data_IF_109848303783
#
_entry.id   IF_109848303783
#
_cell.length_a   1.000
_cell.length_b   1.000
_cell.length_c   1.000
_cell.angle_alpha   90.00
_cell.angle_beta   90.00
_cell.angle_gamma   90.00
#
_symmetry.space_group_name_H-M   'P 1'
#
loop_
_entity.id
_entity.type
_entity.pdbx_description
1 polymer ?
#
# COMPACT_ATOMS: atom_id res chain seq x y z
N UNK A 1 -4.45 5.89 -18.00
CA UNK A 1 -4.18 6.87 -18.40
C UNK A 1 -5.85 7.81 -18.72
N UNK A 2 -6.93 7.00 -18.51
CA UNK A 2 -8.31 7.92 -18.48
C UNK A 2 -9.21 7.10 -17.32
N UNK A 3 -9.08 8.05 -16.02
CA UNK A 3 -9.66 7.75 -14.85
C UNK A 3 -11.14 7.41 -14.98
N UNK A 4 -12.06 8.35 -15.77
CA UNK A 4 -13.55 8.24 -15.82
C UNK A 4 -13.54 9.13 -17.02
N UNK A 5 -14.72 9.15 -17.70
CA UNK A 5 -15.03 9.89 -18.66
C UNK A 5 -16.42 10.42 -18.41
N UNK A 6 -16.93 11.96 -18.35
CA UNK A 6 -18.29 12.52 -18.31
C UNK A 6 -18.35 13.22 -19.56
N UNK A 7 -19.83 13.09 -19.50
CA UNK A 7 -20.12 13.21 -20.72
C UNK A 7 -21.73 13.31 -20.96
N UNK A 8 -22.53 13.28 -22.24
CA UNK A 8 -24.18 12.89 -22.36
C UNK A 8 -23.49 11.74 -23.44
N UNK A 9 -24.41 10.52 -23.29
CA UNK A 9 -24.66 9.45 -24.08
C UNK A 9 -25.18 9.74 -25.76
N UNK A 10 -24.38 9.41 -26.77
CA UNK A 10 -25.35 9.56 -27.32
C UNK A 10 -25.50 8.27 -28.13
N UNK A 11 -24.93 7.16 -28.17
CA UNK A 11 -25.31 5.50 -28.55
C UNK A 11 -25.36 5.28 -27.27
N UNK A 12 -25.95 3.46 -27.24
CA UNK A 12 -26.12 2.81 -26.62
C UNK A 12 -26.50 1.76 -27.85
N UNK A 13 -25.47 1.09 -27.64
CA UNK A 13 -25.69 -0.62 -28.45
C UNK A 13 -24.99 -2.22 -27.63
N UNK A 14 -25.53 -2.83 -28.37
CA UNK A 14 -25.27 -4.07 -26.83
C UNK A 14 -23.31 -4.65 -26.84
N UNK A 15 -23.23 -3.87 -25.56
CA UNK A 15 -21.40 -3.90 -25.16
C UNK A 15 -21.02 -3.08 -25.38
N UNK A 16 -21.85 -1.88 -25.71
CA UNK A 16 -21.06 -0.77 -25.95
C UNK A 16 -21.86 0.83 -25.69
N UNK A 17 -21.51 1.68 -25.05
CA UNK A 17 -21.46 3.03 -24.98
C UNK A 17 -20.59 3.97 -25.59
N UNK A 18 -21.36 5.39 -26.63
CA UNK A 18 -20.72 6.19 -26.65
C UNK A 18 -20.85 7.47 -25.80
N UNK A 19 -19.84 8.00 -25.20
CA UNK A 19 -19.78 9.44 -24.04
C UNK A 19 -18.89 9.80 -25.02
N UNK A 20 -19.95 11.34 -25.42
CA UNK A 20 -19.87 12.89 -26.09
C UNK A 20 -18.90 13.53 -24.73
N UNK A 21 -17.89 13.73 -24.52
CA UNK A 21 -17.39 14.95 -24.03
C UNK A 21 -16.44 16.03 -24.89
N UNK A 22 -17.36 17.18 -25.01
CA UNK A 22 -16.72 18.23 -25.56
C UNK A 22 -16.98 18.14 -26.61
N UNK A 23 -17.68 17.33 -27.41
CA UNK A 23 -17.36 16.76 -29.00
C UNK A 23 -16.80 16.13 -29.57
N UNK A 24 -16.38 14.89 -28.63
CA UNK A 24 -15.43 13.56 -28.54
C UNK A 24 -15.96 12.76 -28.42
N UNK A 25 -16.03 11.83 -29.03
CA UNK A 25 -17.68 10.52 -29.06
C UNK A 25 -16.25 9.69 -28.67
N UNK A 26 -16.26 8.62 -27.64
CA UNK A 26 -15.46 7.67 -27.16
C UNK A 26 -16.29 6.89 -26.62
N UNK A 27 -15.56 5.44 -27.78
CA UNK A 27 -16.90 4.04 -27.49
C UNK A 27 -16.09 3.75 -26.28
N UNK A 28 -17.02 3.37 -25.68
CA UNK A 28 -16.90 2.66 -23.99
C UNK A 28 -17.18 1.16 -23.73
N UNK A 29 -16.48 0.16 -24.27
CA UNK A 29 -16.82 -1.40 -24.23
C UNK A 29 -17.52 -1.50 -22.58
N UNK A 30 -18.67 -2.22 -22.86
CA UNK A 30 -19.84 -1.97 -21.00
C UNK A 30 -20.34 -3.18 -21.12
N UNK A 31 -20.42 -3.68 -19.62
CA UNK A 31 -21.24 -4.79 -19.49
C UNK A 31 -22.65 -4.46 -19.40
N UNK A 32 -23.60 -5.01 -19.92
CA UNK A 32 -25.18 -5.27 -19.71
C UNK A 32 -25.48 -4.39 -18.23
N UNK A 33 -24.86 -4.98 -17.03
CA UNK A 33 -25.07 -3.86 -15.81
C UNK A 33 -24.99 -2.34 -16.18
N UNK A 34 -23.74 -2.25 -16.29
CA UNK A 34 -23.62 -0.55 -16.71
C UNK A 34 -24.07 -0.05 -18.02
N UNK A 35 -24.76 -0.66 -18.52
CA UNK A 35 -25.50 0.19 -19.68
C UNK A 35 -27.14 -0.34 -19.44
N UNK A 36 -27.85 -0.61 -18.54
CA UNK A 36 -29.57 -0.65 -18.26
C UNK A 36 -29.21 0.43 -17.15
N UNK A 37 -28.00 1.00 -16.79
CA UNK A 37 -28.22 2.71 -15.91
C UNK A 37 -27.31 3.78 -16.97
N UNK A 38 -27.66 3.30 -17.81
CA UNK A 38 -27.12 4.40 -19.07
C UNK A 38 -28.45 4.93 -19.95
N UNK A 39 -28.89 5.92 -19.76
CA UNK A 39 -29.86 6.70 -21.18
C UNK A 39 -29.37 7.55 -22.11
N UNK A 40 -29.80 7.16 -23.42
CA UNK A 40 -29.67 7.98 -24.14
C UNK A 40 -29.81 9.84 -24.38
N UNK A 41 -29.14 10.62 -24.46
CA UNK A 41 -29.13 11.95 -24.03
C UNK A 41 -28.91 12.48 -22.91
N UNK A 42 -28.71 11.52 -21.69
CA UNK A 42 -28.21 11.86 -20.50
C UNK A 42 -27.06 12.06 -20.52
N UNK A 43 -26.43 13.10 -19.38
CA UNK A 43 -24.92 13.25 -19.17
C UNK A 43 -24.75 12.20 -17.91
N UNK A 44 -23.65 11.72 -18.48
CA UNK A 44 -23.42 10.10 -17.23
C UNK A 44 -21.88 10.11 -16.77
N UNK A 45 -21.19 9.87 -16.06
CA UNK A 45 -20.01 9.56 -15.57
C UNK A 45 -19.82 8.23 -15.86
N UNK A 46 -18.46 7.73 -16.52
CA UNK A 46 -18.29 6.05 -16.75
C UNK A 46 -16.70 5.88 -15.99
N UNK A 47 -16.44 5.11 -15.17
CA UNK A 47 -15.16 5.00 -14.82
C UNK A 47 -14.50 3.77 -15.67
N UNK A 48 -12.67 4.64 -16.24
CA UNK A 48 -12.67 3.35 -17.23
C UNK A 48 -11.95 2.63 -17.18
N UNK A 49 -11.38 1.28 -17.78
CA UNK A 49 -10.32 0.73 -17.82
C UNK A 49 -9.77 0.84 -19.49
N UNK A 50 -8.55 1.28 -19.55
CA UNK A 50 -7.59 1.14 -21.00
C UNK A 50 -7.30 -0.06 -20.91
N UNK A 51 -7.44 -0.32 -22.30
CA UNK A 51 -6.76 -1.69 -22.51
C UNK A 51 -5.78 -1.21 -23.61
N UNK A 52 -4.43 -0.76 -23.91
CA UNK A 52 -3.52 -0.49 -24.67
C UNK A 52 -2.71 -1.32 -25.39
N UNK A 53 -2.91 -1.76 -26.36
CA UNK A 53 -2.19 -3.22 -27.11
C UNK A 53 -1.40 -2.44 -28.53
N UNK A 54 -0.37 -3.00 -28.74
CA UNK A 54 0.39 -2.36 -30.13
C UNK A 54 -0.44 -2.26 -31.30
N UNK A 55 -1.57 -3.11 -31.57
CA UNK A 55 -2.66 -2.55 -32.69
C UNK A 55 -4.40 -1.93 -31.95
N UNK A 56 -4.42 -2.07 -30.92
CA UNK A 56 -5.48 -1.54 -30.26
C UNK A 56 -5.62 -0.75 -29.09
N UNK A 57 -6.35 0.14 -28.82
CA UNK A 57 -6.78 1.46 -28.13
C UNK A 57 -8.41 0.99 -27.50
N UNK A 58 -8.15 -0.18 -26.24
CA UNK A 58 -10.10 -0.14 -26.27
C UNK A 58 -10.12 0.15 -24.90
N UNK A 59 -11.17 1.40 -24.30
CA UNK A 59 -11.74 1.60 -23.21
C UNK A 59 -12.71 0.85 -23.12
N UNK A 60 -12.77 0.38 -21.51
CA UNK A 60 -14.10 -0.27 -20.87
C UNK A 60 -14.54 0.93 -20.19
N UNK A 61 -15.51 0.28 -20.31
CA UNK A 61 -16.25 1.69 -19.15
C UNK A 61 -17.24 1.46 -18.05
N UNK A 62 -17.46 1.45 -16.79
CA UNK A 62 -18.17 1.25 -15.66
C UNK A 62 -18.91 2.10 -15.26
N UNK A 63 -20.32 1.69 -14.66
CA UNK A 63 -21.20 2.16 -13.77
C UNK A 63 -20.70 2.73 -12.40
N UNK A 64 -20.19 1.86 -11.73
CA UNK A 64 -19.42 1.88 -10.48
C UNK A 64 -18.37 1.63 -10.68
N UNK A 65 -17.35 2.05 -9.80
CA UNK A 65 -16.33 1.92 -9.02
C UNK A 65 -16.22 0.31 -8.77
N UNK A 66 -17.05 -0.34 -7.81
CA UNK A 66 -17.22 -1.58 -7.58
C UNK A 66 -16.85 -2.54 -8.56
N UNK A 67 -17.84 -2.16 -9.73
CA UNK A 67 -17.97 -2.91 -11.25
C UNK A 67 -16.71 -2.99 -12.13
N UNK A 68 -15.62 -1.98 -11.92
CA UNK A 68 -14.47 -1.73 -12.31
C UNK A 68 -13.50 -2.45 -11.76
N UNK A 69 -13.36 -2.66 -9.84
CA UNK A 69 -12.55 -3.09 -9.68
C UNK A 69 -13.03 -4.49 -9.76
N UNK A 70 -14.35 -4.99 -9.79
CA UNK A 70 -14.59 -6.60 -9.77
C UNK A 70 -13.86 -7.11 -11.60
N UNK A 71 -13.62 -6.65 -12.30
CA UNK A 71 -13.35 -6.38 -13.97
C UNK A 71 -11.94 -6.23 -14.07
N UNK A 72 -10.70 -5.40 -13.00
CA UNK A 72 -9.82 -5.28 -12.76
C UNK A 72 -9.16 -6.93 -12.12
N UNK A 73 -9.65 -7.37 -11.00
CA UNK A 73 -9.67 -8.65 -10.29
C UNK A 73 -10.04 -9.58 -11.55
N UNK A 74 -11.22 -9.72 -12.29
CA UNK A 74 -11.30 -10.62 -13.25
C UNK A 74 -9.85 -10.92 -14.46
N UNK A 75 -9.30 -9.67 -14.80
CA UNK A 75 -8.11 -9.34 -15.82
C UNK A 75 -6.96 -10.68 -14.89
N UNK A 76 -7.22 -9.95 -13.69
CA UNK A 76 -5.78 -10.55 -13.17
C UNK A 76 -5.63 -12.11 -12.67
N UNK A 77 -6.74 -12.66 -13.24
CA UNK A 77 -6.76 -14.09 -13.36
C UNK A 77 -5.93 -14.76 -14.48
N UNK A 78 -5.40 -15.83 -14.90
CA UNK A 78 -5.08 -16.57 -15.64
C UNK A 78 -5.31 -17.11 -16.92
N UNK A 79 -5.35 -16.47 -18.28
CA UNK A 79 -6.51 -16.73 -19.40
C UNK A 79 -7.81 -16.04 -19.23
N UNK A 80 -8.10 -15.10 -18.68
CA UNK A 80 -9.36 -14.56 -18.41
C UNK A 80 -8.70 -12.80 -18.91
N UNK A 81 -9.49 -12.89 -20.50
CA UNK A 81 -8.97 -11.80 -21.01
C UNK A 81 -10.20 -10.86 -20.98
N UNK A 82 -10.24 -9.39 -21.30
CA UNK A 82 -10.73 -8.22 -21.16
C UNK A 82 -12.45 -8.42 -21.45
N UNK A 83 -12.76 -9.41 -22.51
CA UNK A 83 -13.76 -9.54 -23.28
C UNK A 83 -14.71 -11.02 -22.31
N UNK A 84 -14.12 -11.16 -21.85
CA UNK A 84 -14.55 -12.66 -21.34
C UNK A 84 -15.01 -12.09 -19.74
N UNK A 85 -13.91 -10.88 -19.32
CA UNK A 85 -14.27 -10.12 -17.97
C UNK A 85 -15.32 -9.28 -18.04
N UNK A 86 -15.69 -9.20 -19.57
CA UNK A 86 -17.23 -8.10 -18.94
C UNK A 86 -18.44 -9.14 -19.33
N UNK A 87 -18.21 -10.08 -19.80
CA UNK A 87 -19.16 -11.37 -20.88
C UNK A 87 -19.37 -11.76 -18.64
N UNK A 88 -18.53 -12.04 -18.25
CA UNK A 88 -18.98 -12.41 -16.50
C UNK A 88 -19.89 -11.36 -16.09
N UNK A 89 -18.95 -9.95 -15.45
CA UNK A 89 -19.82 -9.13 -15.61
C UNK A 89 -21.20 -8.92 -15.89
N UNK A 90 -21.58 -9.41 -17.17
CA UNK A 90 -22.81 -9.48 -17.61
C UNK A 90 -23.45 -10.10 -17.26
N UNK A 91 -23.38 -11.29 -16.94
CA UNK A 91 -24.21 -12.48 -16.50
C UNK A 91 -24.03 -12.58 -15.07
N UNK A 92 -23.43 -12.11 -14.45
CA UNK A 92 -23.28 -11.58 -12.56
C UNK A 92 -23.18 -10.36 -12.49
N UNK A 93 -23.78 -9.90 -11.77
CA UNK A 93 -23.89 -8.60 -10.72
C UNK A 93 -22.62 -8.46 -9.86
N UNK A 94 -21.72 -7.65 -9.44
CA UNK A 94 -20.39 -7.75 -8.43
C UNK A 94 -20.54 -8.39 -6.96
N UNK A 95 -21.95 -8.27 -6.63
CA UNK A 95 -22.32 -9.36 -5.49
C UNK A 95 -22.20 -10.61 -5.72
N UNK A 96 -23.46 -10.73 -6.52
CA UNK A 96 -23.36 -12.44 -7.23
C UNK A 96 -22.01 -13.16 -7.74
N UNK A 97 -21.15 -12.54 -8.51
CA UNK A 97 -20.07 -12.51 -8.47
C UNK A 97 -19.12 -13.17 -7.19
N UNK A 98 -19.11 -12.35 -6.25
CA UNK A 98 -18.58 -12.36 -4.95
C UNK A 98 -18.76 -13.73 -4.19
N UNK A 99 -20.32 -13.47 -4.29
CA UNK A 99 -21.01 -15.23 -3.93
C UNK A 99 -20.82 -16.01 -4.59
N UNK A 100 -20.34 -16.14 -5.71
CA UNK A 100 -20.39 -17.09 -6.18
C UNK A 100 -19.02 -17.95 -6.15
N UNK A 101 -18.01 -16.95 -5.75
CA UNK A 101 -16.29 -17.06 -5.44
C UNK A 101 -16.42 -17.98 -3.94
N UNK A 102 -17.07 -17.24 -3.04
CA UNK A 102 -17.22 -17.58 -1.37
C UNK A 102 -18.07 -19.14 -1.62
N UNK A 103 -19.60 -19.18 -2.17
CA UNK A 103 -19.82 -20.97 -2.67
C UNK A 103 -19.22 -22.06 -3.03
N UNK A 104 -18.19 -21.27 -3.99
CA UNK A 104 -17.47 -22.25 -4.96
C UNK A 104 -18.69 -22.78 -6.31
N UNK A 105 -19.54 -21.54 -6.71
CA UNK A 105 -20.57 -22.43 -7.44
C UNK A 105 -20.16 -21.72 -9.03
N UNK A 106 -19.84 -22.99 -9.25
CA UNK A 106 -19.11 -23.24 -10.81
C UNK A 106 -20.29 -22.63 -12.06
N UNK A 107 -21.37 -23.07 -11.48
CA UNK A 107 -22.88 -23.14 -12.58
C UNK A 107 -22.89 -21.55 -12.57
N UNK A 108 -23.18 -20.62 -11.88
CA UNK A 108 -23.04 -19.40 -12.31
C UNK A 108 -21.89 -18.53 -13.02
N UNK A 109 -20.69 -19.07 -13.35
CA UNK A 109 -19.60 -18.67 -13.97
C UNK A 109 -19.69 -19.38 -15.23
N UNK A 110 -20.27 -20.39 -15.18
CA UNK A 110 -20.13 -21.16 -16.73
C UNK A 110 -21.47 -20.88 -17.58
N UNK A 111 -22.44 -19.74 -17.08
CA UNK A 111 -23.18 -18.75 -17.54
C UNK A 111 -22.69 -17.81 -18.88
N UNK A 112 -21.38 -17.03 -18.21
CA UNK A 112 -20.55 -17.11 -19.15
C UNK A 112 -20.43 -16.91 -20.69
N UNK A 113 -20.85 -16.12 -21.69
CA UNK A 113 -20.14 -16.68 -22.98
C UNK A 113 -18.41 -16.79 -22.74
N UNK A 114 -18.19 -18.01 -23.78
CA UNK A 114 -16.16 -18.60 -23.37
C UNK A 114 -15.88 -18.64 -22.08
N UNK A 115 -16.07 -19.30 -21.42
CA UNK A 115 -15.94 -19.82 -19.50
C UNK A 115 -16.63 -21.45 -19.94
N UNK A 116 -15.64 -21.86 -20.20
CA UNK A 116 -15.34 -23.45 -20.02
C UNK A 116 -15.59 -23.78 -18.51
N UNK A 117 -15.72 -25.09 -18.07
CA UNK A 117 -15.74 -25.50 -16.66
C UNK A 117 -14.29 -25.62 -16.22
N UNK A 118 -13.29 -25.54 -16.46
CA UNK A 118 -11.87 -25.87 -16.15
C UNK A 118 -11.40 -24.39 -15.87
N UNK A 119 -11.79 -23.45 -16.73
CA UNK A 119 -11.56 -21.50 -16.70
C UNK A 119 -12.35 -21.55 -15.14
N UNK A 120 -13.78 -21.76 -15.10
CA UNK A 120 -14.47 -21.29 -14.33
C UNK A 120 -14.07 -21.63 -12.74
N UNK A 121 -13.12 -22.94 -12.59
CA UNK A 121 -12.91 -23.39 -11.19
C UNK A 121 -11.99 -22.79 -11.51
N UNK A 122 -11.02 -22.48 -12.16
CA UNK A 122 -9.61 -21.58 -11.64
C UNK A 122 -9.75 -20.57 -11.36
N UNK A 123 -10.70 -19.69 -11.96
CA UNK A 123 -11.65 -18.29 -11.78
C UNK A 123 -11.71 -18.17 -10.19
N UNK A 124 -12.39 -19.31 -9.62
CA UNK A 124 -13.19 -19.24 -8.37
C UNK A 124 -11.93 -19.54 -7.25
N UNK A 125 -10.95 -20.37 -8.19
CA UNK A 125 -9.69 -20.69 -6.76
C UNK A 125 -8.88 -19.11 -6.58
N UNK A 126 -8.60 -18.71 -7.88
CA UNK A 126 -7.18 -17.48 -7.61
C UNK A 126 -8.82 -16.49 -7.06
N UNK A 127 -9.83 -16.31 -7.57
CA UNK A 127 -10.60 -15.09 -7.04
C UNK A 127 -10.63 -15.57 -5.01
N UNK A 128 -11.02 -16.52 -5.14
CA UNK A 128 -11.00 -16.73 -3.87
C UNK A 128 -9.89 -16.42 -2.48
N UNK A 129 -8.46 -16.73 -3.49
CA UNK A 129 -6.99 -16.37 -2.63
C UNK A 129 -7.55 -14.86 -2.80
N UNK A 130 -7.79 -14.51 -4.18
CA UNK A 130 -7.74 -12.71 -3.83
C UNK A 130 -8.94 -11.93 -3.12
N UNK A 131 -10.14 -12.17 -2.53
CA UNK A 131 -10.92 -11.74 -2.17
C UNK A 131 -11.12 -12.05 -0.59
N UNK A 132 -10.13 -13.24 -0.43
CA UNK A 132 -10.01 -13.46 1.15
C UNK A 132 -8.60 -12.91 1.48
N UNK A 133 -8.13 -12.00 0.30
CA UNK A 133 -6.73 -11.29 0.95
C UNK A 133 -7.17 -9.44 0.98
N UNK A 134 -8.21 -9.36 0.06
CA UNK A 134 -9.15 -7.85 -0.14
C UNK A 134 -10.21 -7.13 1.00
N UNK A 135 -10.97 -8.53 1.20
CA UNK A 135 -11.61 -8.55 2.29
C UNK A 135 -10.91 -8.30 3.91
N UNK A 136 -9.88 -8.56 4.12
CA UNK A 136 -8.64 -8.39 4.74
C UNK A 136 -8.65 -6.93 4.88
N UNK A 137 -8.93 -6.19 3.73
CA UNK A 137 -7.98 -4.74 3.32
C UNK A 137 -9.19 -3.58 3.32
N UNK A 138 -10.40 -4.27 3.03
CA UNK A 138 -11.72 -2.99 3.25
C UNK A 138 -12.21 -2.46 4.73
N UNK A 139 -11.88 -3.45 5.66
CA UNK A 139 -12.61 -3.10 6.81
C UNK A 139 -11.32 -1.86 7.43
N UNK A 140 -10.79 -0.72 6.56
CA UNK A 140 -9.64 0.14 6.87
C UNK A 140 -9.50 1.20 6.55
N UNK A 141 -10.57 1.74 5.87
CA UNK A 141 -11.06 2.94 5.07
C UNK A 141 -11.87 4.02 5.91
N UNK A 142 -11.52 4.43 6.92
CA UNK A 142 -11.98 5.26 7.39
C UNK A 142 -11.09 5.66 9.16
N UNK A 143 -10.60 7.17 9.20
CA UNK A 143 -10.57 7.77 10.24
C UNK A 143 -8.92 8.49 10.27
N UNK A 144 -9.01 10.05 10.17
CA UNK A 144 -8.25 10.93 10.12
C UNK A 144 -7.50 11.10 11.55
N UNK A 145 -6.59 11.62 11.81
CA UNK A 145 -6.06 11.64 12.81
C UNK A 145 -6.37 12.35 14.27
N UNK A 146 -6.60 12.19 15.29
CA UNK A 146 -6.56 12.84 16.56
C UNK A 146 -5.93 11.90 17.83
N UNK A 147 -5.07 12.66 18.23
CA UNK A 147 -4.14 12.20 18.95
C UNK A 147 -4.46 12.45 20.48
N UNK A 148 -4.57 11.87 21.51
CA UNK A 148 -4.27 11.75 23.10
C UNK A 148 -4.37 10.21 23.56
N UNK A 149 -3.07 9.97 24.39
CA UNK A 149 -2.30 9.04 24.81
C UNK A 149 -3.54 8.40 26.03
N UNK A 150 -3.56 6.83 26.07
CA UNK A 150 -3.70 6.36 27.23
C UNK A 150 -4.64 4.67 27.25
N UNK A 151 -4.08 3.77 27.36
CA UNK A 151 -4.83 2.65 28.18
C UNK A 151 -4.57 1.16 27.24
N UNK A 152 -3.76 0.32 28.00
CA UNK A 152 -3.38 -1.20 27.07
C UNK A 152 -4.58 -2.34 27.16
N UNK A 153 -5.06 -2.01 26.28
CA UNK A 153 -6.74 -3.01 26.38
C UNK A 153 -7.20 -3.03 25.09
N UNK A 154 -6.10 -3.83 23.95
CA UNK A 154 -6.85 -4.60 22.70
C UNK A 154 -5.84 -6.04 22.70
N UNK A 155 -5.81 -6.47 23.62
CA UNK A 155 -5.16 -8.29 23.21
C UNK A 155 -5.68 -8.88 22.79
N UNK A 156 -5.75 -9.66 21.56
CA UNK A 156 -6.00 -10.89 20.87
C UNK A 156 -7.07 -10.48 19.33
N UNK A 157 -7.42 -9.39 18.98
CA UNK A 157 -8.24 -9.17 17.84
C UNK A 157 -7.46 -9.09 16.60
N UNK A 158 -6.55 -8.71 16.72
CA UNK A 158 -5.36 -8.42 15.38
C UNK A 158 -5.02 -9.89 15.30
N UNK A 159 -4.61 -10.47 15.45
CA UNK A 159 -4.25 -11.94 15.29
C UNK A 159 -5.12 -12.66 14.56
N UNK A 160 -6.60 -13.15 14.46
CA UNK A 160 -7.81 -13.56 14.39
C UNK A 160 -8.17 -12.84 13.21
N UNK A 161 -7.78 -11.49 12.63
CA UNK A 161 -7.91 -11.35 11.34
C UNK A 161 -7.09 -11.07 10.21
N UNK A 162 -6.13 -11.91 10.84
CA UNK A 162 -5.17 -12.41 9.32
C UNK A 162 -4.20 -10.98 8.98
N UNK A 163 -4.15 -9.64 9.90
CA UNK A 163 -3.94 -8.55 9.73
C UNK A 163 -2.31 -8.17 9.93
N UNK A 164 -1.32 -8.05 8.94
CA UNK A 164 0.06 -7.77 9.51
C UNK A 164 -0.24 -6.36 9.96
N UNK A 165 0.69 -6.29 11.52
CA UNK A 165 0.58 -5.29 12.53
C UNK A 165 2.50 -4.57 12.22
N UNK A 166 2.58 -3.27 11.72
CA UNK A 166 3.91 -2.50 11.88
C UNK A 166 3.78 -1.72 13.54
N UNK A 167 5.18 -2.35 14.00
CA UNK A 167 4.83 -1.35 15.54
C UNK A 167 5.54 0.12 14.78
N UNK A 168 5.21 0.91 15.24
CA UNK A 168 6.15 2.27 14.92
C UNK A 168 6.41 3.69 16.36
N UNK A 169 6.76 3.22 17.32
CA UNK A 169 7.79 3.78 18.03
C UNK A 169 8.54 4.69 17.85
N UNK A 170 7.59 6.05 18.41
CA UNK A 170 8.75 7.38 18.40
C UNK A 170 9.31 7.30 19.35
N UNK A 171 10.93 7.12 19.54
CA UNK A 171 12.17 6.99 20.24
C UNK A 171 12.46 8.33 20.30
N UNK A 172 12.34 8.72 22.20
CA UNK A 172 13.19 10.48 22.59
C UNK A 172 13.86 10.12 23.56
N UNK A 173 14.74 10.56 24.04
CA UNK A 173 16.01 10.20 24.42
C UNK A 173 15.37 10.15 26.72
N UNK A 174 15.77 9.63 27.13
CA UNK A 174 14.95 9.57 28.54
C UNK A 174 13.85 8.86 28.97
N UNK A 175 12.74 8.90 27.98
CA UNK A 175 11.57 8.19 28.64
C UNK A 175 11.26 6.87 27.47
N UNK A 176 11.78 6.32 26.60
CA UNK A 176 11.67 5.02 25.92
C UNK A 176 12.95 4.15 25.14
N UNK A 177 13.80 5.04 25.17
CA UNK A 177 15.27 4.42 24.54
C UNK A 177 16.10 3.94 25.39
N UNK A 178 15.12 3.18 26.60
CA UNK A 178 15.75 2.19 27.67
C UNK A 178 14.92 0.88 27.37
N UNK A 179 13.84 1.13 26.28
CA UNK A 179 13.04 0.21 26.87
C UNK A 179 12.49 -0.69 25.33
N UNK A 180 13.40 -0.37 24.09
CA UNK A 180 13.52 -0.88 22.87
C UNK A 180 13.79 -2.25 22.68
N UNK A 181 14.52 -2.88 23.25
CA UNK A 181 14.90 -4.63 23.57
C UNK A 181 13.29 -5.20 23.73
N UNK A 182 12.38 -4.62 24.86
CA UNK A 182 11.45 -4.77 25.21
C UNK A 182 10.15 -4.66 24.34
N UNK A 183 10.17 -3.74 23.04
CA UNK A 183 9.76 -3.43 22.21
C UNK A 183 9.75 -4.45 21.15
N UNK A 184 11.18 -5.10 21.00
CA UNK A 184 11.52 -5.83 20.16
C UNK A 184 10.88 -7.29 20.51
N UNK A 185 11.40 -7.52 21.72
CA UNK A 185 10.84 -8.94 22.85
C UNK A 185 9.47 -9.03 22.57
N UNK A 186 8.81 -7.88 22.57
CA UNK A 186 6.93 -7.97 22.38
C UNK A 186 6.90 -7.99 20.88
N UNK A 187 7.33 -7.70 19.87
CA UNK A 187 7.49 -7.46 18.00
C UNK A 187 7.61 -9.31 18.28
N UNK A 188 8.69 -10.11 18.17
CA UNK A 188 8.87 -10.96 18.69
C UNK A 188 7.68 -12.27 18.75
N UNK A 189 7.48 -11.48 20.19
CA UNK A 189 6.58 -12.53 20.39
C UNK A 189 5.16 -12.86 19.82
N UNK A 190 4.85 -11.70 19.35
CA UNK A 190 3.39 -11.68 18.72
C UNK A 190 3.94 -11.99 16.83
N UNK A 191 5.14 -12.59 16.29
CA UNK A 191 5.00 -12.90 14.93
C UNK A 191 4.15 -14.39 15.37
N UNK A 192 3.27 -14.69 13.80
CA UNK A 192 3.24 -13.77 12.48
C UNK A 192 2.84 -12.40 12.29
N UNK A 193 1.84 -11.95 13.39
CA UNK A 193 1.28 -10.94 13.47
C UNK A 193 1.72 -9.64 13.32
N UNK A 194 2.90 -9.50 14.15
CA UNK A 194 3.67 -8.20 13.84
C UNK A 194 4.72 -8.61 12.59
N UNK A 195 4.88 -8.06 11.89
CA UNK A 195 5.84 -7.44 10.88
C UNK A 195 6.58 -7.25 10.62
N UNK A 196 6.73 -6.15 11.36
CA UNK A 196 8.20 -4.98 11.83
C UNK A 196 7.70 -4.06 12.83
N UNK A 197 8.94 -3.62 13.50
CA UNK A 197 8.88 -2.43 13.95
C UNK A 197 9.88 -1.41 13.77
N UNK A 198 9.44 -0.30 13.49
CA UNK A 198 10.25 0.74 12.72
C UNK A 198 10.00 2.08 14.20
N UNK A 199 11.66 2.16 14.66
CA UNK A 199 11.89 3.13 15.56
C UNK A 199 12.16 4.36 14.92
N UNK A 200 11.37 5.49 15.19
CA UNK A 200 11.31 7.06 14.76
C UNK A 200 11.87 7.67 15.78
N UNK A 201 13.39 7.98 15.61
CA UNK A 201 13.94 8.94 16.67
C UNK A 201 13.49 9.84 16.86
N UNK A 202 12.94 11.01 17.40
CA UNK A 202 12.12 12.16 17.88
C UNK A 202 12.71 13.24 17.26
N UNK A 203 11.95 13.80 16.30
CA UNK A 203 12.30 15.03 15.15
C UNK A 203 11.14 16.41 15.75
N UNK A 204 11.72 17.78 16.08
CA UNK A 204 11.17 18.34 16.11
C UNK A 204 10.58 19.53 15.56
N UNK A 205 9.15 18.83 15.00
CA UNK A 205 8.60 20.13 13.97
C UNK A 205 7.62 20.83 14.30
N UNK A 206 7.49 21.86 14.41
CA UNK A 206 6.01 22.71 14.74
C UNK A 206 7.07 23.45 16.19
N UNK A 207 5.99 24.31 16.75
CA UNK A 207 6.05 24.93 18.08
C UNK A 207 6.72 23.81 19.21
N UNK A 208 7.77 24.09 19.55
CA UNK A 208 8.10 23.10 20.91
C UNK A 208 8.79 23.84 22.39
N UNK A 209 8.48 24.15 23.30
CA UNK A 209 8.80 25.00 24.12
C UNK A 209 9.83 24.05 25.11
N UNK A 210 10.89 23.87 25.05
CA UNK A 210 11.87 22.95 25.82
C UNK A 210 12.71 22.58 25.51
N UNK A 211 13.12 22.23 26.37
CA UNK A 211 15.10 21.32 26.35
C UNK A 211 15.11 20.00 24.99
N UNK A 212 15.42 20.32 23.82
CA UNK A 212 15.60 18.99 23.07
C UNK A 212 16.71 17.99 23.30
N UNK A 213 16.20 17.28 23.28
CA UNK A 213 16.85 16.04 23.41
C UNK A 213 17.09 14.89 22.37
N UNK A 214 18.45 14.61 21.41
CA UNK A 214 18.56 13.57 20.21
C UNK A 214 18.49 12.36 20.66
N UNK A 215 18.28 11.41 19.48
CA UNK A 215 19.09 10.13 19.95
C UNK A 215 19.32 10.05 18.04
N UNK A 216 20.54 9.65 17.60
CA UNK A 216 21.02 9.03 16.61
C UNK A 216 20.95 8.05 16.19
N UNK A 217 20.69 7.65 14.60
CA UNK A 217 20.91 5.82 14.49
C UNK A 217 21.83 5.93 14.65
N UNK A 218 23.36 5.86 14.77
CA UNK A 218 24.02 4.95 15.50
C UNK A 218 23.74 4.65 17.03
N UNK A 219 23.54 5.63 17.90
CA UNK A 219 22.60 5.44 19.19
C UNK A 219 22.17 4.87 19.51
N UNK A 220 20.71 5.12 18.51
CA UNK A 220 19.71 4.03 18.83
C UNK A 220 20.08 2.23 18.91
N UNK A 221 21.03 2.32 17.55
CA UNK A 221 21.56 0.75 16.89
C UNK A 221 22.59 0.12 18.30
N UNK A 222 23.37 1.28 19.12
CA UNK A 222 23.81 0.60 20.25
C UNK A 222 22.95 -0.16 20.50
N UNK A 223 21.93 1.11 21.54
CA UNK A 223 21.04 0.90 22.53
C UNK A 223 20.61 -0.91 21.83
N UNK A 224 19.60 -0.69 20.77
CA UNK A 224 19.07 -2.21 20.52
C UNK A 224 20.05 -3.46 20.77
N UNK A 225 21.30 -3.23 20.10
CA UNK A 225 22.16 -4.09 20.52
C UNK A 225 22.46 -4.46 22.21
N UNK A 226 22.88 -3.60 22.67
CA UNK A 226 23.13 -3.92 24.03
C UNK A 226 21.70 -4.66 25.04
N UNK A 227 20.52 -3.72 24.33
CA UNK A 227 19.23 -4.74 25.06
C UNK A 227 18.39 -5.75 24.44
N UNK A 228 18.92 -5.91 23.84
CA UNK A 228 18.71 -7.58 22.84
C UNK A 228 19.82 -8.45 23.25
N UNK A 229 20.84 -8.05 23.93
CA UNK A 229 21.86 -8.60 24.38
C UNK A 229 22.83 -9.52 23.26
N UNK A 230 22.75 -8.90 21.84
CA UNK A 230 23.21 -8.86 20.35
C UNK A 230 22.66 -10.00 19.89
N UNK A 231 21.44 -9.98 20.11
CA UNK A 231 20.20 -10.83 19.18
C UNK A 231 20.06 -10.21 17.64
N UNK A 232 20.18 -8.47 17.64
CA UNK A 232 20.41 -7.70 16.83
C UNK A 232 21.79 -7.12 16.49
N UNK A 233 22.55 -6.82 15.89
CA UNK A 233 23.66 -6.63 16.27
C UNK A 233 23.62 -4.94 14.89
N UNK A 234 24.80 -4.58 15.14
CA UNK A 234 24.57 -3.21 14.13
C UNK A 234 25.01 -3.57 12.85
N UNK A 235 26.07 -4.34 12.64
CA UNK A 235 26.12 -4.98 11.22
C UNK A 235 24.93 -5.59 10.41
N UNK A 236 24.33 -5.84 11.21
CA UNK A 236 22.95 -6.38 10.61
C UNK A 236 21.88 -5.92 10.05
N UNK A 237 22.46 -4.33 9.77
CA UNK A 237 21.20 -3.12 9.63
C UNK A 237 21.71 -2.74 8.51
N UNK A 238 21.67 -1.61 7.19
CA UNK A 238 21.75 -1.54 5.92
C UNK A 238 20.68 -0.02 5.72
N UNK A 239 21.52 0.84 5.02
CA UNK A 239 20.71 1.96 4.64
C UNK A 239 19.64 1.50 4.22
N UNK A 240 18.61 2.70 3.56
CA UNK A 240 17.76 2.52 2.93
C UNK A 240 18.39 2.62 1.33
N UNK A 241 17.80 2.00 0.19
CA UNK A 241 18.65 2.29 -1.33
C UNK A 241 18.06 3.23 -1.59
N UNK A 242 17.06 4.12 -1.85
CA UNK A 242 16.97 5.51 -2.49
C UNK A 242 16.64 6.60 -1.90
N UNK A 243 17.26 6.58 -0.83
CA UNK A 243 17.82 8.04 0.10
C UNK A 243 18.96 7.93 0.88
N UNK A 244 19.65 9.34 1.31
CA UNK A 244 20.31 9.23 1.70
C UNK A 244 20.95 8.14 2.81
N UNK A 245 21.97 7.45 3.46
CA UNK A 245 22.90 6.51 4.26
C UNK A 245 22.23 6.87 5.48
N UNK A 246 22.04 8.14 6.01
CA UNK A 246 21.83 8.68 7.40
C UNK A 246 20.39 8.72 7.70
N UNK A 247 19.40 8.76 6.53
CA UNK A 247 17.89 8.93 6.67
C UNK A 247 17.60 7.55 7.09
N UNK A 248 18.29 6.79 6.79
CA UNK A 248 17.58 5.11 7.61
C UNK A 248 18.13 4.25 7.98
N UNK A 249 17.48 2.99 8.32
CA UNK A 249 18.16 2.06 8.59
C UNK A 249 17.21 0.79 8.60
N UNK A 250 17.64 -0.55 8.02
CA UNK A 250 16.64 -1.65 8.03
C UNK A 250 17.46 -2.86 8.00
N UNK A 251 16.66 -3.95 8.62
CA UNK A 251 17.29 -5.20 8.40
C UNK A 251 16.04 -5.69 8.82
N UNK A 252 16.35 -7.21 7.92
CA UNK A 252 15.60 -8.64 7.98
C UNK A 252 16.10 -9.52 8.84
N UNK A 253 14.69 -9.40 9.83
CA UNK A 253 15.23 -11.00 10.23
C UNK A 253 14.31 -12.41 10.47
N UNK A 254 14.74 -13.80 10.32
CA UNK A 254 14.00 -14.78 10.69
C UNK A 254 14.07 -15.42 12.15
N UNK A 255 13.11 -15.98 12.39
CA UNK A 255 13.60 -17.15 12.93
C UNK A 255 14.13 -18.30 13.16
N UNK A 256 15.33 -18.55 13.61
CA UNK A 256 16.24 -19.89 13.33
C UNK A 256 15.18 -20.65 14.29
N UNK A 257 15.67 -22.59 14.28
CA UNK A 257 15.06 -23.22 14.74
C UNK A 257 15.20 -22.98 16.15
N UNK A 258 16.33 -22.67 16.86
CA UNK A 258 16.47 -22.21 18.51
C UNK A 258 15.38 -20.97 18.95
N UNK A 259 14.75 -20.41 18.28
CA UNK A 259 14.07 -19.49 18.60
C UNK A 259 15.10 -17.76 18.65
N UNK A 260 16.34 -17.91 18.23
CA UNK A 260 16.76 -16.76 17.60
C UNK A 260 16.37 -16.09 16.76
N UNK A 261 16.62 -14.89 16.39
CA UNK A 261 16.19 -14.19 14.87
C UNK A 261 17.59 -14.01 14.37
N UNK A 262 17.67 -14.12 13.46
CA UNK A 262 19.03 -14.60 12.36
C UNK A 262 18.55 -13.71 11.33
N UNK A 263 19.69 -12.26 11.11
CA UNK A 263 19.93 -11.62 9.92
C UNK A 263 19.64 -12.58 9.02
N UNK A 264 19.05 -11.91 7.54
CA UNK A 264 18.90 -12.65 6.41
C UNK A 264 19.63 -11.32 5.65
N UNK A 265 19.10 -10.04 6.07
CA UNK A 265 20.64 -8.84 5.51
C UNK A 265 21.67 -9.36 5.16
N UNK A 266 22.35 -10.38 4.01
CA UNK A 266 23.23 -10.12 3.44
C UNK A 266 23.80 -8.76 2.16
N UNK A 267 24.75 -8.00 2.95
CA UNK A 267 24.95 -7.30 2.14
C UNK A 267 25.33 -7.54 0.37
N UNK A 268 24.25 -7.36 -0.83
CA UNK A 268 24.52 -7.41 -2.12
C UNK A 268 24.62 -6.25 -2.70
N UNK A 269 25.86 -5.58 -3.16
CA UNK A 269 25.33 -4.61 -4.01
C UNK A 269 24.45 -5.39 -5.11
N UNK A 270 22.93 -3.75 -5.47
CA UNK A 270 22.47 -4.34 -6.01
C UNK A 270 23.01 -3.72 -7.84
N UNK A 271 23.67 -4.42 -8.43
CA UNK A 271 24.69 -4.05 -9.40
C UNK A 271 23.65 -3.99 -10.85
N UNK A 272 22.69 -3.37 -11.09
CA UNK A 272 21.05 -3.26 -12.01
C UNK A 272 20.36 -2.46 -11.29
N UNK A 273 19.95 -1.86 -11.72
CA UNK A 273 17.97 -0.53 -11.93
C UNK A 273 17.12 -1.76 -11.86
N UNK A 274 16.51 -2.41 -10.82
CA UNK A 274 15.41 -3.20 -10.94
C UNK A 274 14.36 -2.74 -11.40
N UNK A 275 13.72 -2.99 -12.27
CA UNK A 275 12.86 -2.51 -13.04
C UNK A 275 11.56 -2.44 -12.13
N UNK A 276 10.64 -1.38 -12.50
CA UNK A 276 9.35 -1.36 -11.03
C UNK A 276 8.27 -1.99 -11.02
N UNK A 277 8.68 -2.99 -11.89
CA UNK A 277 7.42 -3.90 -11.90
C UNK A 277 8.16 -5.28 -10.93
N UNK A 278 9.38 -5.40 -10.60
CA UNK A 278 10.38 -6.07 -9.93
C UNK A 278 10.04 -5.67 -8.31
N UNK A 279 9.91 -4.23 -7.99
CA UNK A 279 9.82 -3.52 -7.06
C UNK A 279 8.25 -4.13 -6.40
N UNK A 280 7.65 -3.84 -7.14
CA UNK A 280 6.35 -3.81 -6.79
C UNK A 280 5.69 -4.89 -6.79
N UNK A 281 6.20 -6.25 -7.29
CA UNK A 281 6.05 -7.59 -7.59
C UNK A 281 7.13 -8.10 -5.42
N UNK A 282 8.09 -7.50 -5.47
CA UNK A 282 8.39 -7.88 -3.85
C UNK A 282 7.82 -7.01 -2.86
N UNK A 283 7.64 -5.95 -3.20
CA UNK A 283 6.54 -5.16 -1.80
C UNK A 283 5.38 -5.94 -1.68
N UNK A 284 4.50 -6.45 -3.14
CA UNK A 284 3.19 -7.11 -2.50
C UNK A 284 3.38 -8.80 -2.09
N UNK A 285 4.91 -9.18 -1.75
CA UNK A 285 4.70 -10.97 -1.57
C UNK A 285 5.37 -10.98 -0.18
N UNK A 286 5.92 -9.44 0.68
CA UNK A 286 6.75 -9.51 1.35
C UNK A 286 5.65 -9.07 2.68
N UNK A 287 4.52 -8.25 2.14
CA UNK A 287 3.26 -7.83 3.05
C UNK A 287 2.72 -8.42 2.93
N UNK A 288 1.76 -9.76 2.17
CA UNK A 288 1.09 -10.77 2.79
C UNK A 288 1.62 -11.39 3.99
N UNK A 289 0.46 -11.92 4.69
CA UNK A 289 0.39 -12.15 5.90
C UNK A 289 0.55 -14.30 5.52
N UNK A 290 2.15 -14.22 6.02
CA UNK A 290 2.75 -15.56 6.23
C UNK A 290 3.10 -16.23 7.35
N UNK A 291 2.56 -17.65 7.43
CA UNK A 291 3.18 -18.24 8.50
C UNK A 291 4.57 -18.45 9.05
N UNK A 292 5.40 -17.98 7.72
CA UNK A 292 6.59 -17.74 8.20
C UNK A 292 6.85 -16.70 8.91
N UNK A 293 7.75 -16.90 10.04
CA UNK A 293 7.94 -15.64 11.50
C UNK A 293 9.32 -15.06 11.55
N UNK A 294 9.18 -14.14 10.67
CA UNK A 294 10.34 -13.27 9.93
C UNK A 294 9.60 -12.03 10.32
N UNK A 295 10.51 -10.61 11.01
CA UNK A 295 10.63 -9.42 11.80
C UNK A 295 11.49 -8.65 11.05
N UNK A 296 10.97 -7.50 10.26
CA UNK A 296 11.77 -6.54 9.85
C UNK A 296 11.60 -5.41 10.73
N UNK A 297 13.47 -4.69 11.10
CA UNK A 297 13.15 -3.64 12.17
C UNK A 297 14.04 -3.13 11.65
N UNK A 298 13.54 -1.50 11.66
CA UNK A 298 14.59 -0.59 11.08
C UNK A 298 14.00 1.09 11.65
N UNK A 299 14.40 1.86 10.81
CA UNK A 299 13.82 3.07 11.26
C UNK A 299 14.20 4.69 10.72
N UNK A 300 13.59 5.75 10.50
CA UNK A 300 13.93 6.63 10.11
C UNK A 300 14.22 8.10 10.97
N UNK A 301 15.11 8.48 10.24
CA UNK A 301 15.68 9.86 11.38
C UNK A 301 15.15 11.38 10.51
N UNK A 302 14.11 11.73 10.83
CA UNK A 302 14.46 13.33 10.05
C UNK A 302 14.91 14.10 10.88
N UNK A 303 14.66 15.40 9.97
CA UNK A 303 15.60 16.29 10.05
C UNK A 303 15.09 17.66 10.17
N UNK A 304 15.06 18.56 11.73
CA UNK A 304 14.44 19.21 11.55
C UNK A 304 15.77 20.85 11.71
N UNK A 305 15.24 22.23 11.77
CA UNK A 305 16.30 23.19 12.10
C UNK A 305 17.41 23.03 12.53
N UNK A 306 17.49 22.02 13.18
CA UNK A 306 19.13 22.37 14.21
C UNK A 306 20.06 21.28 13.40
N UNK A 307 19.47 20.40 12.91
CA UNK A 307 20.44 19.34 12.53
C UNK A 307 19.97 18.73 10.77
N UNK A 308 19.31 19.78 9.51
CA UNK A 308 18.94 20.32 8.74
C UNK A 308 20.16 19.47 7.68
N UNK A 309 20.57 18.92 7.02
CA UNK A 309 22.02 18.89 6.10
C UNK A 309 21.13 18.70 4.62
N UNK A 310 21.30 20.04 4.05
CA UNK A 310 21.16 20.06 3.17
C UNK A 310 21.01 19.12 1.55
N UNK A 311 22.22 18.43 1.85
CA UNK A 311 23.03 17.82 0.85
C UNK A 311 21.57 16.21 1.05
N UNK A 312 21.16 15.89 2.02
CA UNK A 312 19.90 14.96 2.61
C UNK A 312 18.92 15.39 2.06
N UNK A 313 18.82 17.08 1.76
CA UNK A 313 17.46 17.53 1.66
C UNK A 313 17.31 17.14 0.06
N UNK A 314 18.72 17.58 -1.13
CA UNK A 314 18.46 17.75 -2.33
C UNK A 314 18.57 16.38 -2.93
N UNK A 315 18.48 15.34 -2.21
CA UNK A 315 18.93 13.67 -2.58
C UNK A 315 17.81 13.20 -1.90
N UNK A 316 16.75 13.91 -1.74
CA UNK A 316 15.74 13.17 -0.92
C UNK A 316 14.42 12.54 -1.68
N UNK A 317 14.09 11.26 -2.01
CA UNK A 317 13.09 10.72 -2.45
C UNK A 317 11.65 10.72 -2.51
N UNK A 318 11.78 11.07 -1.26
CA UNK A 318 10.51 11.12 -0.26
C UNK A 318 10.09 12.79 -0.35
N UNK A 319 9.00 12.84 -1.71
CA UNK A 319 8.99 14.38 -1.61
C UNK A 319 7.28 14.17 -1.61
N UNK A 320 7.02 15.62 -1.29
CA UNK A 320 5.47 15.96 -0.88
C UNK A 320 4.76 16.70 -1.83
N UNK A 321 3.81 16.84 -2.16
CA UNK A 321 3.02 17.12 -3.42
C UNK A 321 2.49 18.97 -2.65
N UNK A 322 2.92 19.58 -3.11
CA UNK A 322 2.86 21.01 -2.24
C UNK A 322 1.57 21.75 -3.46
N UNK A 323 0.83 23.07 -3.23
CA UNK A 323 -0.02 23.48 -4.33
C UNK A 323 1.01 24.02 -5.57
N UNK A 324 -0.49 23.95 -6.60
CA UNK A 324 0.30 23.86 -7.79
C UNK A 324 1.35 23.06 -8.03
N UNK A 325 1.40 21.83 -7.87
CA UNK A 325 2.15 20.66 -8.10
C UNK A 325 3.84 20.80 -7.80
N UNK A 326 4.43 21.84 -6.84
CA UNK A 326 5.83 21.50 -6.58
C UNK A 326 6.22 20.51 -5.35
N UNK A 327 7.11 20.06 -5.83
CA UNK A 327 7.58 19.04 -5.16
C UNK A 327 8.80 19.47 -4.24
N UNK A 328 8.32 19.19 -2.88
CA UNK A 328 9.33 19.63 -1.54
C UNK A 328 9.71 18.29 -0.52
N UNK A 329 10.70 18.51 -0.20
CA UNK A 329 11.10 17.28 0.31
C UNK A 329 10.21 17.07 1.77
N UNK A 330 10.15 15.85 2.24
CA UNK A 330 9.19 15.61 3.71
C UNK A 330 10.20 16.57 4.73
N UNK A 331 11.06 16.49 5.14
CA UNK A 331 11.71 17.67 6.39
C UNK A 331 12.28 18.67 5.82
N UNK A 332 11.88 19.36 4.84
CA UNK A 332 11.89 20.89 4.52
C UNK A 332 10.47 21.32 4.50
N UNK A 333 9.36 20.13 3.76
CA UNK A 333 8.11 20.71 4.19
C UNK A 333 7.40 21.13 5.42
N UNK A 334 7.75 20.60 6.48
CA UNK A 334 7.38 20.45 7.58
C UNK A 334 8.45 21.62 8.31
N UNK A 335 9.19 21.95 8.41
CA UNK A 335 10.51 22.47 8.81
C UNK A 335 9.78 23.71 9.26
N UNK A 336 10.17 24.43 11.05
CA UNK A 336 9.92 25.31 11.69
C UNK A 336 11.31 25.91 11.82
N UNK A 337 11.36 27.46 11.89
CA UNK A 337 12.21 27.78 12.00
C UNK A 337 12.49 27.87 13.64
N UNK A 338 13.64 28.21 14.02
CA UNK A 338 14.15 28.03 15.48
C UNK A 338 13.22 28.65 16.95
N UNK A 339 12.08 29.97 16.31
CA UNK A 339 11.42 30.55 16.68
C UNK A 339 10.32 29.92 16.84
N UNK A 340 9.48 28.57 16.16
CA UNK A 340 8.75 27.82 15.69
C UNK A 340 8.30 28.52 14.46
N UNK A 341 8.50 29.56 13.33
CA UNK A 341 7.38 30.29 12.88
C UNK A 341 7.63 28.88 11.18
N UNK A 342 6.59 28.53 10.75
CA UNK A 342 6.93 27.72 9.91
C UNK A 342 7.53 28.53 8.51
N UNK A 343 8.11 27.79 7.67
CA UNK A 343 8.88 28.24 6.88
C UNK A 343 8.10 27.63 5.21
N UNK A 344 7.42 26.86 5.33
CA UNK A 344 6.27 26.61 4.50
C UNK A 344 4.95 26.69 4.62
N UNK A 345 4.00 27.99 4.17
CA UNK A 345 2.86 28.06 5.23
C UNK A 345 2.00 27.65 4.49
N UNK A 346 2.25 27.17 2.99
CA UNK A 346 0.73 26.05 2.50
C UNK A 346 1.14 24.80 2.68
N UNK A 347 0.49 24.65 3.79
CA UNK A 347 0.39 22.71 3.87
C UNK A 347 -1.15 22.78 3.44
N UNK A 348 -1.74 22.36 2.35
CA UNK A 348 -3.06 21.96 1.58
C UNK A 348 -4.23 22.15 2.35
#
# INVERSE_FOLDING_TARGET
MFYYLEGNITIIERGLAVVDVSGAGYCCFASMHTLSHLETGKKARLYTFCNIREDAFDIYGFYDMNEKRCFELLLSVSGVGPKAALSILSANTPEALAMAVVTENEKSLTAAQGIGKRLAQRIILELKDKVSKENLAIGRAGGAPAGVPGTPGSKTADAAAGLAVILVPCVMPGQNDGELGDIFRFAKTHMPAVKGVFFQPVSYFGVYPGARARITIPELLRKLEQQTGGELMKRDFMPGSCEHPQCSFNGFFMEARGGAMQAVTRFQPKTKSSSETDIIKATKSSWRYSGRRYLTVGGMAFQDVWNIDLRRVERCTIQIIGEGGALTPLCAKYLTAADGRRLHENIC
#
